data_IF_356744809510
#
_entry.id   IF_356744809510
#
_cell.length_a   1.000
_cell.length_b   1.000
_cell.length_c   1.000
_cell.angle_alpha   90.00
_cell.angle_beta   90.00
_cell.angle_gamma   90.00
#
_symmetry.space_group_name_H-M   'P 1'
#
loop_
_entity.id
_entity.type
_entity.pdbx_description
1 polymer ?
#
# COMPACT_ATOMS: atom_id res chain seq x y z
N UNK A 1 -30.34 11.00 -0.93
CA UNK A 1 -29.65 9.12 0.10
C UNK A 1 -30.04 8.76 -1.41
N UNK A 2 -28.73 7.81 -1.96
CA UNK A 2 -28.86 6.78 -3.36
C UNK A 2 -28.03 5.28 -3.23
N UNK A 3 -27.04 5.56 -1.86
CA UNK A 3 -26.77 3.82 -1.14
C UNK A 3 -27.49 3.33 -0.47
N UNK A 4 -27.94 2.19 -0.91
CA UNK A 4 -28.64 1.26 0.04
C UNK A 4 -28.00 0.65 0.69
N UNK A 5 -26.71 -0.13 0.49
CA UNK A 5 -25.63 -0.84 1.06
C UNK A 5 -24.27 -0.93 0.15
N UNK A 6 -23.22 -0.88 0.84
CA UNK A 6 -21.67 -1.51 0.36
C UNK A 6 -21.46 -2.58 1.10
N UNK A 7 -21.13 -3.80 0.19
CA UNK A 7 -20.95 -4.81 0.31
C UNK A 7 -18.96 -5.21 0.24
N UNK A 8 -18.21 -5.40 1.00
CA UNK A 8 -17.11 -6.05 0.72
C UNK A 8 -16.88 -7.32 1.50
N UNK A 9 -16.54 -7.93 0.33
CA UNK A 9 -16.09 -9.17 -0.08
C UNK A 9 -14.93 -9.71 0.04
N UNK A 10 -14.11 -10.97 0.37
CA UNK A 10 -13.01 -11.34 0.40
C UNK A 10 -11.51 -9.73 0.76
N UNK A 11 -12.21 -9.61 1.99
CA UNK A 11 -11.16 -8.27 2.42
C UNK A 11 -10.00 -8.88 2.41
N UNK A 12 -9.04 -8.34 2.51
CA UNK A 12 -7.51 -8.72 3.08
C UNK A 12 -6.95 -8.05 3.80
N UNK A 13 -6.04 -8.28 5.14
CA UNK A 13 -5.64 -8.16 6.39
C UNK A 13 -5.21 -6.14 5.91
N UNK A 14 -4.92 -5.37 4.69
CA UNK A 14 -4.60 -4.72 4.03
C UNK A 14 -6.43 -3.96 4.11
N UNK A 15 -7.23 -4.33 4.16
CA UNK A 15 -8.18 -3.41 4.18
C UNK A 15 -8.65 -2.64 5.12
N UNK A 16 -8.38 -2.25 6.29
CA UNK A 16 -8.50 -1.21 7.48
C UNK A 16 -7.33 -0.48 7.38
N UNK A 17 -6.15 -0.51 6.61
CA UNK A 17 -5.67 0.62 5.88
C UNK A 17 -6.32 1.49 4.77
N UNK A 18 -6.95 0.52 3.82
CA UNK A 18 -7.64 0.82 2.43
C UNK A 18 -8.72 2.12 3.15
N UNK A 19 -9.43 1.30 3.88
CA UNK A 19 -10.70 1.78 4.65
C UNK A 19 -10.14 3.18 5.66
N UNK A 20 -9.35 3.06 5.85
CA UNK A 20 -8.72 4.15 6.58
C UNK A 20 -8.27 5.89 5.88
N UNK A 21 -7.86 5.47 4.38
CA UNK A 21 -7.45 6.38 3.33
C UNK A 21 -8.69 6.65 3.09
N UNK A 22 -9.75 6.09 2.77
CA UNK A 22 -11.31 6.15 2.32
C UNK A 22 -12.34 7.17 2.84
N UNK A 23 -12.13 6.77 4.20
CA UNK A 23 -12.66 7.01 5.37
C UNK A 23 -12.98 8.67 5.35
N UNK A 24 -11.92 9.45 5.72
CA UNK A 24 -12.30 10.88 5.05
C UNK A 24 -13.43 11.30 4.31
N UNK A 25 -13.41 10.54 3.12
CA UNK A 25 -14.30 11.10 1.96
C UNK A 25 -15.75 10.70 2.27
N UNK A 26 -16.34 9.73 3.20
CA UNK A 26 -17.20 8.68 3.45
C UNK A 26 -18.58 9.85 4.59
N UNK A 27 -19.67 10.17 4.40
CA UNK A 27 -20.59 10.52 5.02
C UNK A 27 -20.92 9.13 5.90
N UNK A 28 -21.20 9.85 7.51
CA UNK A 28 -21.56 8.78 8.83
C UNK A 28 -23.06 7.92 8.17
N UNK A 29 -23.80 8.13 7.02
CA UNK A 29 -24.86 7.42 6.60
C UNK A 29 -23.94 6.33 5.82
N UNK A 30 -22.83 6.89 5.21
CA UNK A 30 -22.30 5.72 4.10
C UNK A 30 -22.02 4.72 4.90
N UNK A 31 -20.63 5.22 6.04
CA UNK A 31 -20.13 4.44 6.70
C UNK A 31 -21.32 3.48 7.47
N UNK A 32 -22.36 3.87 7.91
CA UNK A 32 -23.52 2.92 8.27
C UNK A 32 -23.77 1.72 7.38
N UNK A 33 -23.68 2.29 6.00
CA UNK A 33 -24.37 1.22 4.99
C UNK A 33 -23.07 0.06 4.65
N UNK A 34 -21.62 0.30 5.59
CA UNK A 34 -21.00 -0.57 4.98
C UNK A 34 -20.88 -1.93 5.81
N UNK A 35 -21.11 -2.89 4.37
CA UNK A 35 -21.42 -4.49 5.32
C UNK A 35 -20.14 -5.50 4.94
N UNK A 36 -19.04 -5.48 6.17
CA UNK A 36 -17.59 -6.31 5.67
C UNK A 36 -18.16 -8.18 5.93
N UNK A 37 -18.03 -8.54 4.74
CA UNK A 37 -18.90 -10.09 4.72
C UNK A 37 -17.43 -10.52 4.65
N UNK A 38 -17.49 -11.73 5.78
CA UNK A 38 -16.65 -12.43 6.30
C UNK A 38 -15.48 -13.77 4.88
N UNK A 39 -14.63 -14.21 5.26
CA UNK A 39 -13.88 -15.11 4.12
C UNK A 39 -14.89 -16.18 3.93
N UNK A 40 -15.25 -16.94 4.48
CA UNK A 40 -16.14 -18.28 4.46
C UNK A 40 -17.57 -18.22 4.15
N UNK A 41 -18.42 -17.20 4.24
CA UNK A 41 -19.73 -16.90 4.44
C UNK A 41 -19.85 -15.95 3.84
N UNK A 42 -19.19 -15.28 2.78
CA UNK A 42 -19.36 -13.91 1.88
C UNK A 42 -20.71 -14.34 0.69
N UNK A 43 -20.84 -15.57 0.24
CA UNK A 43 -21.39 -15.74 -0.94
C UNK A 43 -22.89 -15.92 -0.42
N UNK A 44 -23.19 -16.44 0.58
CA UNK A 44 -24.15 -17.11 1.44
C UNK A 44 -24.73 -15.54 1.92
N UNK A 45 -23.69 -14.26 2.35
CA UNK A 45 -24.42 -12.78 2.55
C UNK A 45 -24.73 -12.22 1.51
N UNK A 46 -24.37 -12.48 0.40
CA UNK A 46 -24.65 -11.97 -1.36
C UNK A 46 -26.21 -12.34 -1.38
N UNK A 47 -26.41 -13.89 -0.97
CA UNK A 47 -27.43 -14.02 -1.47
C UNK A 47 -28.77 -13.96 -0.43
N UNK A 48 -28.45 -13.47 0.52
CA UNK A 48 -29.46 -12.86 1.14
C UNK A 48 -30.05 -11.65 1.08
N UNK A 49 -29.14 -11.11 0.39
CA UNK A 49 -29.73 -9.65 -0.18
C UNK A 49 -29.90 -9.68 -1.82
N UNK A 50 -29.27 -10.66 -2.90
CA UNK A 50 -29.61 -10.79 -4.16
C UNK A 50 -29.75 -12.25 -4.30
N UNK A 51 -30.93 -12.66 -5.19
CA UNK A 51 -31.38 -13.72 -5.58
C UNK A 51 -30.40 -14.70 -6.76
N UNK A 52 -30.63 -15.72 -6.64
CA UNK A 52 -30.06 -16.14 -7.26
C UNK A 52 -29.23 -15.87 -8.94
N UNK A 53 -30.59 -15.43 -9.05
CA UNK A 53 -30.59 -15.53 -10.57
C UNK A 53 -30.09 -14.08 -11.34
N UNK A 54 -30.47 -13.47 -10.19
CA UNK A 54 -29.76 -12.26 -10.53
C UNK A 54 -28.09 -11.76 -9.85
N UNK A 55 -27.13 -12.80 -9.56
CA UNK A 55 -26.07 -12.98 -8.71
C UNK A 55 -25.05 -13.33 -9.67
N UNK A 56 -24.15 -13.20 -9.92
CA UNK A 56 -23.16 -14.16 -11.11
C UNK A 56 -22.62 -15.17 -10.55
N UNK A 57 -22.53 -15.97 -11.17
CA UNK A 57 -22.09 -17.43 -10.63
C UNK A 57 -20.56 -17.41 -9.88
N UNK A 58 -20.13 -16.83 -10.62
CA UNK A 58 -18.61 -16.28 -9.61
C UNK A 58 -18.87 -16.03 -8.06
N UNK A 59 -19.88 -15.08 -7.54
CA UNK A 59 -19.96 -14.59 -6.00
C UNK A 59 -20.78 -15.65 -5.94
N UNK A 60 -21.26 -16.45 -5.79
CA UNK A 60 -22.19 -17.66 -5.68
C UNK A 60 -23.85 -18.12 -5.89
N UNK A 61 -24.32 -17.05 -7.20
CA UNK A 61 -25.59 -16.79 -7.66
C UNK A 61 -25.15 -18.02 -8.93
N UNK A 62 -26.71 -18.11 -10.00
CA UNK A 62 -26.52 -18.75 -11.00
C UNK A 62 -26.39 -17.94 -12.23
N UNK A 63 -26.58 -16.58 -12.07
CA UNK A 63 -26.00 -15.81 -13.16
C UNK A 63 -24.61 -16.25 -14.47
N UNK A 64 -25.00 -16.65 -15.77
CA UNK A 64 -23.83 -16.26 -16.30
C UNK A 64 -23.82 -15.47 -17.84
N UNK A 65 -22.98 -15.58 -18.24
CA UNK A 65 -22.92 -15.10 -19.63
C UNK A 65 -23.93 -16.00 -20.30
N UNK A 66 -24.48 -15.54 -21.90
CA UNK A 66 -25.05 -16.59 -22.62
C UNK A 66 -24.46 -17.62 -23.02
N UNK A 67 -22.77 -17.58 -23.33
CA UNK A 67 -22.34 -18.55 -23.46
C UNK A 67 -21.81 -19.58 -21.94
N UNK A 68 -22.37 -19.23 -21.16
CA UNK A 68 -22.21 -19.85 -20.20
C UNK A 68 -21.20 -19.55 -18.82
N UNK A 69 -20.26 -18.21 -19.01
CA UNK A 69 -19.15 -17.61 -18.29
C UNK A 69 -19.49 -17.32 -17.07
N UNK A 70 -19.19 -17.64 -16.02
CA UNK A 70 -19.55 -17.81 -14.78
C UNK A 70 -19.27 -16.21 -14.17
N UNK A 71 -18.36 -15.39 -14.74
CA UNK A 71 -17.77 -13.86 -14.68
C UNK A 71 -18.94 -13.15 -14.93
N UNK A 72 -19.51 -13.24 -16.03
CA UNK A 72 -20.56 -11.90 -16.54
C UNK A 72 -19.55 -11.01 -17.16
N UNK A 73 -18.77 -11.21 -17.97
CA UNK A 73 -17.64 -10.52 -18.85
C UNK A 73 -18.45 -9.61 -19.60
N UNK A 74 -19.60 -9.91 -19.92
CA UNK A 74 -20.43 -9.06 -20.63
C UNK A 74 -20.72 -7.73 -19.84
N UNK A 75 -20.88 -7.69 -18.24
CA UNK A 75 -21.23 -7.14 -17.65
C UNK A 75 -20.36 -5.90 -16.79
N UNK A 76 -19.28 -6.81 -16.22
CA UNK A 76 -17.86 -6.97 -14.95
C UNK A 76 -17.00 -6.67 -16.25
N UNK A 77 -15.97 -5.91 -15.89
CA UNK A 77 -15.11 -5.97 -16.26
C UNK A 77 -13.84 -6.54 -15.17
N UNK A 78 -12.61 -7.10 -15.42
CA UNK A 78 -11.89 -7.81 -14.07
C UNK A 78 -10.62 -7.24 -14.40
N UNK A 79 -10.43 -6.35 -15.01
CA UNK A 79 -9.12 -5.60 -15.03
C UNK A 79 -8.17 -6.29 -16.26
N UNK A 80 -6.91 -5.91 -15.67
CA UNK A 80 -5.80 -6.93 -16.44
C UNK A 80 -4.68 -5.69 -16.07
N UNK A 81 -3.63 -6.27 -16.78
CA UNK A 81 -2.38 -6.06 -17.18
C UNK A 81 -2.52 -4.30 -18.33
N UNK A 82 -2.44 -3.41 -18.12
CA UNK A 82 -2.36 -2.47 -19.58
C UNK A 82 -1.36 -2.86 -19.94
N UNK A 83 -1.38 -2.71 -21.97
CA UNK A 83 -0.42 -3.04 -22.58
C UNK A 83 0.27 -1.76 -22.39
N UNK A 84 1.71 -1.40 -22.14
CA UNK A 84 2.78 -0.83 -22.42
C UNK A 84 2.45 0.53 -23.31
N UNK A 85 2.26 -0.25 -24.36
CA UNK A 85 2.11 0.63 -26.06
C UNK A 85 0.79 1.34 -25.86
N UNK A 86 0.04 1.51 -24.61
CA UNK A 86 -0.82 2.60 -24.34
C UNK A 86 -0.60 3.43 -23.37
N UNK A 87 0.55 3.48 -23.20
CA UNK A 87 1.35 4.58 -22.04
C UNK A 87 1.75 5.75 -22.93
N UNK A 88 0.80 6.91 -21.93
CA UNK A 88 0.98 8.38 -22.53
C UNK A 88 1.88 9.00 -21.82
N UNK A 89 2.75 8.62 -20.54
CA UNK A 89 3.51 9.07 -19.60
C UNK A 89 3.88 7.85 -18.94
N UNK A 90 5.41 7.83 -18.08
CA UNK A 90 5.71 6.97 -17.54
C UNK A 90 5.81 7.37 -16.19
N UNK A 91 5.41 8.72 -15.75
CA UNK A 91 5.40 8.84 -14.94
C UNK A 91 4.28 10.06 -14.64
N UNK A 92 3.56 10.40 -12.86
CA UNK A 92 2.63 11.63 -12.86
C UNK A 92 3.98 12.91 -11.73
N UNK A 93 3.41 13.82 -12.46
CA UNK A 93 4.47 15.00 -11.65
C UNK A 93 4.31 14.83 -10.02
N UNK A 94 4.49 14.49 -8.68
CA UNK A 94 4.43 14.30 -7.78
C UNK A 94 5.74 15.82 -7.33
N UNK A 95 4.94 16.47 -6.20
CA UNK A 95 5.65 17.13 -4.95
C UNK A 95 6.19 16.62 -3.69
N UNK A 96 7.38 16.55 -3.78
CA UNK A 96 8.33 15.81 -2.31
C UNK A 96 8.09 16.93 -0.95
N UNK A 97 7.73 16.15 0.09
CA UNK A 97 7.40 16.78 1.29
C UNK A 97 9.23 17.29 1.78
N UNK A 98 10.23 16.47 1.44
CA UNK A 98 11.37 16.84 1.86
C UNK A 98 12.35 16.77 0.86
N UNK A 99 13.38 17.36 0.75
CA UNK A 99 14.72 17.79 -0.19
C UNK A 99 15.79 17.88 0.67
N UNK A 100 16.82 17.30 0.52
CA UNK A 100 18.39 17.37 1.35
C UNK A 100 19.39 16.58 0.43
N UNK A 101 20.56 17.15 0.83
CA UNK A 101 21.69 17.29 0.21
C UNK A 101 22.51 16.63 0.74
N UNK A 102 22.96 15.08 -0.04
CA UNK A 102 23.62 13.98 0.94
C UNK A 102 25.14 14.13 0.37
N UNK A 103 25.69 14.78 1.07
CA UNK A 103 27.77 14.74 0.39
C UNK A 103 27.75 13.03 0.41
N UNK A 104 29.05 13.34 -0.55
CA UNK A 104 29.64 11.84 -0.71
C UNK A 104 30.05 11.19 0.38
N UNK A 105 30.73 9.65 0.43
CA UNK A 105 31.09 9.36 1.60
C UNK A 105 30.02 9.25 2.68
N UNK A 106 28.59 10.01 2.33
CA UNK A 106 27.68 10.01 3.41
C UNK A 106 25.92 9.20 2.99
N UNK A 107 25.32 9.18 3.92
CA UNK A 107 24.05 9.16 4.26
C UNK A 107 23.05 9.66 5.35
N UNK A 108 21.97 10.09 4.49
CA UNK A 108 20.78 10.43 5.38
C UNK A 108 19.74 9.61 5.57
N UNK A 109 19.16 9.57 6.84
CA UNK A 109 18.02 8.80 7.24
C UNK A 109 16.82 9.58 7.87
N UNK A 110 15.88 8.90 8.02
CA UNK A 110 14.38 9.06 8.85
C UNK A 110 14.05 7.77 9.48
N UNK A 111 13.36 8.25 10.83
CA UNK A 111 13.66 7.38 11.53
C UNK A 111 11.66 7.42 11.83
N UNK A 112 10.97 5.96 11.93
CA UNK A 112 9.60 6.66 12.56
C UNK A 112 9.49 5.39 13.75
N UNK A 113 8.89 5.57 14.71
CA UNK A 113 8.31 4.81 15.74
C UNK A 113 6.92 4.20 15.50
N UNK A 114 7.16 3.14 15.77
CA UNK A 114 5.82 2.28 14.99
C UNK A 114 5.70 1.37 16.73
N UNK A 115 4.44 2.03 17.34
CA UNK A 115 3.88 1.19 18.59
C UNK A 115 2.94 -0.21 18.29
N UNK A 116 2.08 0.54 17.40
CA UNK A 116 1.13 -0.43 17.09
C UNK A 116 1.48 -1.11 15.04
N UNK A 117 1.32 -2.36 15.54
CA UNK A 117 1.99 -3.33 14.06
C UNK A 117 0.75 -3.12 13.30
N UNK A 118 0.69 -3.29 11.77
CA UNK A 118 -0.40 -3.60 11.19
C UNK A 118 -0.17 -2.30 10.36
N UNK A 119 -0.02 -1.06 10.23
CA UNK A 119 0.64 0.17 9.29
C UNK A 119 1.02 -0.32 8.22
N UNK A 120 1.41 0.55 6.78
CA UNK A 120 1.73 0.55 6.49
C UNK A 120 3.04 1.57 5.77
N UNK A 121 4.27 1.41 5.94
CA UNK A 121 5.28 2.23 5.63
C UNK A 121 5.39 2.62 4.09
N UNK A 122 5.13 4.09 3.50
CA UNK A 122 4.99 4.41 1.87
C UNK A 122 6.22 5.42 2.12
N UNK A 123 6.48 5.25 0.82
CA UNK A 123 7.64 6.50 0.46
C UNK A 123 7.78 6.37 -1.00
N UNK A 124 8.43 7.57 -1.73
CA UNK A 124 8.31 7.76 -3.06
C UNK A 124 9.69 8.70 -2.64
N UNK A 125 10.29 8.44 -3.84
CA UNK A 125 11.84 9.72 -4.07
C UNK A 125 12.46 9.91 -5.75
N UNK A 126 12.89 10.66 -5.58
CA UNK A 126 13.74 11.20 -6.62
C UNK A 126 14.83 11.55 -6.31
N UNK A 127 16.05 11.04 -7.24
CA UNK A 127 17.37 11.57 -7.13
C UNK A 127 18.14 12.47 -8.40
N UNK A 128 18.72 13.81 -7.89
CA UNK A 128 19.54 14.43 -8.91
C UNK A 128 20.66 13.86 -9.69
N UNK A 129 20.81 13.64 -11.12
CA UNK A 129 21.88 13.08 -11.46
C UNK A 129 22.33 11.99 -11.57
N UNK A 130 22.51 10.84 -10.37
CA UNK A 130 23.04 9.69 -10.37
C UNK A 130 22.12 8.73 -9.74
N UNK A 131 22.54 7.45 -9.67
CA UNK A 131 21.54 6.08 -8.55
C UNK A 131 22.01 6.95 -6.95
N UNK A 132 20.74 6.37 -5.85
CA UNK A 132 20.96 6.53 -4.67
C UNK A 132 21.02 5.09 -4.13
N UNK A 133 21.53 4.57 -3.01
CA UNK A 133 21.53 3.72 -2.03
C UNK A 133 20.20 3.91 -1.24
N UNK A 134 19.58 3.08 -1.29
CA UNK A 134 17.58 2.83 -0.22
C UNK A 134 17.63 1.79 0.02
N UNK A 135 17.28 1.57 1.42
CA UNK A 135 17.17 0.45 2.01
C UNK A 135 16.00 0.85 3.62
N UNK A 136 15.62 0.05 3.72
CA UNK A 136 14.54 0.06 5.41
C UNK A 136 15.48 -0.80 6.48
N UNK A 137 15.30 -0.62 7.54
CA UNK A 137 16.06 -1.48 8.57
C UNK A 137 14.82 -0.79 9.88
N UNK A 138 14.91 -1.93 10.94
CA UNK A 138 14.45 -1.96 11.99
C UNK A 138 15.56 -1.73 13.38
N UNK A 139 15.06 -1.13 14.15
CA UNK A 139 15.92 -0.86 15.37
C UNK A 139 15.15 -1.20 16.59
N UNK A 140 15.49 -1.43 18.06
CA UNK A 140 14.11 -1.61 19.23
C UNK A 140 14.01 -0.38 20.07
N UNK A 141 14.64 0.53 19.69
CA UNK A 141 14.50 2.26 20.38
C UNK A 141 15.07 3.43 19.70
N UNK A 142 14.64 4.26 19.40
CA UNK A 142 14.48 5.55 19.44
C UNK A 142 16.40 6.22 20.33
N UNK A 143 17.09 6.59 19.88
CA UNK A 143 18.36 6.93 19.69
C UNK A 143 20.02 7.00 18.93
N UNK A 144 20.89 7.01 19.42
CA UNK A 144 22.01 7.29 18.56
C UNK A 144 22.51 6.52 17.19
N UNK A 145 22.34 7.19 16.25
CA UNK A 145 22.87 6.42 15.07
C UNK A 145 23.28 5.49 15.05
N UNK A 146 22.63 4.26 14.41
CA UNK A 146 23.39 2.43 14.51
C UNK A 146 23.76 2.32 13.25
N UNK A 147 24.66 1.66 12.80
CA UNK A 147 25.49 1.32 11.74
C UNK A 147 24.22 0.63 11.36
N UNK A 148 24.37 0.13 9.81
CA UNK A 148 23.32 -0.68 9.10
C UNK A 148 23.09 -1.95 9.52
N UNK A 149 24.78 -3.02 9.96
CA UNK A 149 24.80 -4.09 10.64
C UNK A 149 24.36 -4.47 12.07
N UNK A 150 23.85 -3.39 12.59
CA UNK A 150 23.37 -3.33 14.19
C UNK A 150 21.79 -3.55 14.07
N UNK A 151 21.37 -3.20 12.97
CA UNK A 151 19.88 -3.37 12.35
C UNK A 151 19.50 -4.62 12.16
N UNK A 152 18.34 -4.59 12.28
CA UNK A 152 17.58 -5.98 11.36
C UNK A 152 17.07 -5.12 9.44
N UNK A 153 17.74 -5.59 9.16
CA UNK A 153 16.94 -5.24 7.60
C UNK A 153 16.04 -5.89 7.08
N UNK A 154 15.14 -5.25 6.71
CA UNK A 154 13.68 -5.03 6.86
C UNK A 154 13.55 -5.56 5.16
N UNK A 155 14.15 -4.09 4.29
CA UNK A 155 14.57 -3.85 3.12
C UNK A 155 15.52 -4.00 2.83
N UNK A 156 16.24 -4.63 2.04
CA UNK A 156 17.78 -4.85 1.63
C UNK A 156 18.27 -3.69 0.69
N UNK A 157 19.30 -2.86 1.13
CA UNK A 157 19.75 -1.71 0.63
C UNK A 157 20.14 -2.26 -0.66
N UNK A 158 19.63 -1.55 -1.52
CA UNK A 158 19.69 -1.69 -3.36
C UNK A 158 19.84 -0.15 -3.74
N UNK A 159 20.39 -0.10 -4.75
CA UNK A 159 21.26 0.99 -5.82
C UNK A 159 19.92 1.35 -6.52
N UNK A 160 19.11 2.50 -6.32
CA UNK A 160 17.92 2.84 -7.23
C UNK A 160 18.35 3.99 -8.41
N UNK A 161 18.10 3.79 -9.82
CA UNK A 161 18.28 4.87 -10.54
C UNK A 161 17.31 6.13 -10.84
N UNK A 162 16.69 6.38 -9.58
CA UNK A 162 15.61 7.27 -9.46
C UNK A 162 16.06 9.04 -9.99
N UNK A 163 16.55 9.05 -11.01
CA UNK A 163 17.14 9.98 -11.30
C UNK A 163 15.84 9.74 -12.99
N UNK A 164 16.12 8.78 -13.32
CA UNK A 164 15.37 8.45 -14.57
C UNK A 164 13.76 8.61 -14.43
N UNK A 165 12.83 8.04 -13.41
CA UNK A 165 12.10 7.65 -12.63
C UNK A 165 11.92 7.92 -11.29
N UNK A 166 10.83 8.68 -10.32
CA UNK A 166 11.03 8.68 -9.22
C UNK A 166 10.83 7.14 -8.86
N UNK A 167 11.62 6.51 -7.69
CA UNK A 167 11.33 5.13 -7.04
C UNK A 167 10.30 5.26 -6.12
N UNK A 168 9.19 4.40 -6.02
CA UNK A 168 8.15 4.28 -4.88
C UNK A 168 7.84 2.97 -3.95
N UNK A 169 7.39 3.10 -3.11
CA UNK A 169 7.69 1.54 -2.26
C UNK A 169 6.70 1.95 -0.90
N UNK A 170 6.02 0.61 -0.44
CA UNK A 170 5.51 0.78 0.76
C UNK A 170 5.65 -0.96 1.18
N UNK A 171 5.89 -0.83 2.63
CA UNK A 171 6.23 -2.34 3.38
C UNK A 171 5.01 -2.12 4.47
N UNK A 172 4.65 -3.31 4.83
CA UNK A 172 3.48 -3.32 6.17
C UNK A 172 4.68 -3.55 7.03
N UNK A 173 4.47 -2.95 8.41
CA UNK A 173 4.58 -2.99 9.26
C UNK A 173 4.55 -3.99 10.62
N UNK A 174 4.84 -5.18 10.40
CA UNK A 174 4.33 -6.01 11.13
C UNK A 174 4.93 -6.44 12.93
N UNK A 175 6.18 -5.76 13.12
CA UNK A 175 6.54 -5.56 14.06
C UNK A 175 6.47 -4.35 14.95
N UNK A 176 6.15 -3.91 16.07
CA UNK A 176 6.62 -2.51 16.75
C UNK A 176 8.22 -2.14 17.04
N UNK A 177 8.55 -1.09 16.84
CA UNK A 177 10.06 -0.69 16.82
C UNK A 177 9.84 0.35 15.57
N UNK A 178 11.37 0.89 15.99
CA UNK A 178 11.81 2.22 14.93
C UNK A 178 12.50 1.75 13.84
N UNK A 179 11.36 2.29 12.35
CA UNK A 179 11.94 1.63 11.21
C UNK A 179 12.80 3.25 10.80
N UNK A 180 13.56 2.52 9.99
CA UNK A 180 14.93 3.28 9.78
C UNK A 180 14.81 3.36 7.86
N UNK A 181 14.48 4.87 7.44
CA UNK A 181 14.80 4.53 6.01
C UNK A 181 15.94 5.20 5.74
N UNK A 182 17.14 4.96 5.00
CA UNK A 182 18.02 5.08 5.04
C UNK A 182 18.36 5.33 3.55
N UNK A 183 18.71 7.02 2.52
CA UNK A 183 19.45 6.99 2.26
C UNK A 183 20.86 6.99 1.98
N UNK A 184 21.34 5.98 0.97
CA UNK A 184 22.92 5.81 0.63
C UNK A 184 23.66 6.32 -0.26
N UNK A 185 24.60 7.56 0.08
CA UNK A 185 25.66 7.82 -0.91
C UNK A 185 27.03 7.70 -0.89
N UNK A 186 27.15 6.52 0.00
CA UNK A 186 28.91 5.88 0.90
C UNK A 186 29.37 5.64 -0.14
N UNK A 187 28.77 5.40 -1.58
CA UNK A 187 29.88 4.35 -2.89
C UNK A 187 30.08 5.76 -3.67
N UNK A 188 29.39 6.88 -3.35
CA UNK A 188 29.95 8.47 -4.78
C UNK A 188 31.44 8.82 -4.02
N UNK A 189 31.86 8.81 -4.71
CA UNK A 189 33.62 9.23 -4.75
C UNK A 189 33.73 10.86 -5.19
N UNK A 190 32.86 11.27 -6.23
CA UNK A 190 32.58 12.33 -6.51
C UNK A 190 31.69 13.54 -6.08
N UNK A 191 30.23 13.02 -5.97
CA UNK A 191 28.99 13.77 -6.01
C UNK A 191 27.90 13.98 -4.96
N UNK A 192 28.22 14.77 -4.14
CA UNK A 192 26.74 15.15 -3.54
C UNK A 192 25.69 14.56 -4.28
N UNK A 193 24.59 14.43 -3.67
CA UNK A 193 23.11 14.04 -4.46
C UNK A 193 22.00 14.94 -3.38
N UNK A 194 21.30 15.28 -4.19
CA UNK A 194 19.92 16.05 -3.87
C UNK A 194 18.80 14.79 -4.24
N UNK A 195 18.44 14.32 -2.99
CA UNK A 195 17.33 13.33 -3.19
C UNK A 195 16.12 13.83 -2.31
N UNK A 196 15.14 13.91 -3.32
CA UNK A 196 13.97 14.90 -3.04
C UNK A 196 12.62 13.55 -2.29
N UNK A 197 12.34 13.28 -1.29
CA UNK A 197 11.33 12.25 -0.68
C UNK A 197 9.73 12.70 0.15
N UNK A 198 9.05 11.70 0.02
CA UNK A 198 8.39 11.47 1.07
C UNK A 198 7.91 10.15 1.93
N UNK A 199 7.40 10.39 2.83
CA UNK A 199 7.85 9.31 4.16
C UNK A 199 6.04 9.33 4.44
N UNK A 200 5.31 8.59 4.66
CA UNK A 200 4.02 8.60 4.62
C UNK A 200 3.95 7.10 5.68
N UNK A 201 3.21 7.43 6.85
CA UNK A 201 2.59 5.68 8.03
C UNK A 201 0.95 6.21 7.82
N UNK A 202 0.51 4.80 7.29
CA UNK A 202 -0.53 4.57 6.74
C UNK A 202 -1.56 3.49 7.80
N UNK A 203 -2.17 4.48 8.72
CA UNK A 203 -2.39 4.04 9.55
C UNK A 203 -3.80 2.95 9.32
N UNK A 204 -3.80 1.52 10.13
CA UNK A 204 -5.22 1.19 9.85
C UNK A 204 -6.36 1.63 10.70
N UNK A 205 -7.55 1.26 10.35
CA UNK A 205 -8.67 1.60 11.39
C UNK A 205 -8.94 0.76 11.95
N UNK A 206 -9.07 1.42 13.29
CA UNK A 206 -8.86 0.77 14.37
C UNK A 206 -10.40 -0.09 14.38
N UNK A 207 -11.77 0.48 14.19
CA UNK A 207 -12.87 -0.18 13.66
C UNK A 207 -13.05 -1.28 12.82
N UNK A 208 -12.24 -1.33 12.08
CA UNK A 208 -12.14 -2.31 10.71
C UNK A 208 -11.29 -3.37 11.19
N UNK A 209 -10.46 -3.01 12.12
CA UNK A 209 -9.52 -4.37 12.49
C UNK A 209 -9.97 -5.41 13.34
N UNK A 210 -11.28 -5.38 13.95
CA UNK A 210 -11.82 -5.89 14.83
C UNK A 210 -12.34 -7.54 13.53
N UNK A 211 -12.41 -7.21 12.43
CA UNK A 211 -12.25 -8.31 11.05
C UNK A 211 -11.09 -8.77 11.10
N UNK A 212 -10.31 -8.92 11.81
CA UNK A 212 -9.01 -9.38 11.54
C UNK A 212 -8.89 -10.93 11.11
N UNK A 213 -9.69 -11.67 12.18
CA UNK A 213 -9.97 -13.28 12.14
C UNK A 213 -10.34 -13.26 10.86
N UNK A 214 -11.31 -12.64 10.38
CA UNK A 214 -12.08 -12.79 8.63
C UNK A 214 -11.31 -12.24 7.49
N UNK A 215 -10.46 -11.66 7.76
CA UNK A 215 -9.54 -10.97 6.86
C UNK A 215 -8.37 -12.47 6.22
N UNK A 216 -8.49 -12.01 4.70
CA UNK A 216 -7.48 -12.95 4.24
C UNK A 216 -6.08 -12.58 4.67
N UNK A 217 -5.23 -13.43 4.69
CA UNK A 217 -3.42 -12.70 4.57
C UNK A 217 -3.14 -12.29 2.81
N UNK A 218 -2.73 -11.20 2.50
CA UNK A 218 -2.15 -11.10 1.46
C UNK A 218 -1.12 -12.12 0.82
#
# INVERSE_FOLDING_TARGET
ETLKFMLIVKATKLFPVGYNLMKPFLSEDTRRKIVVLGSNSWKEGLLKLISPEELPAHFGGTLTDPDGNPKCLTKINYGGEIPKSMYVRDQVKTQYEHSVQISRGSSHQVEYEILFPGCVLRWQFSSDGADIGFGVFLKTKMGERQKAGEMVEVLTSQRYNAHMVPEDGSLTCSEAGVYVLRFDNTYSFVHAKKVSFTVEVLLPDEGMQKYDEELTPV
#
